data_IF_122063151290
#
_entry.id   IF_122063151290
#
_cell.length_a   1.000
_cell.length_b   1.000
_cell.length_c   1.000
_cell.angle_alpha   90.00
_cell.angle_beta   90.00
_cell.angle_gamma   90.00
#
_symmetry.space_group_name_H-M   'P 1'
#
loop_
_entity.id
_entity.type
_entity.pdbx_description
1 polymer ?
#
# COMPACT_ATOMS: atom_id res chain seq x y z
N UNK A 1 13.17 2.42 15.41
CA UNK A 1 13.31 2.88 14.04
C UNK A 1 11.88 2.62 13.80
N UNK A 2 11.72 3.76 13.33
CA UNK A 2 10.26 3.71 12.51
C UNK A 2 10.50 2.95 10.62
N UNK A 3 9.93 2.60 10.46
CA UNK A 3 9.94 1.82 8.85
C UNK A 3 8.49 2.33 7.91
N UNK A 4 8.70 3.76 7.28
CA UNK A 4 7.81 4.05 7.21
C UNK A 4 7.78 4.47 5.79
N UNK A 5 6.48 4.08 4.82
CA UNK A 5 6.60 3.78 3.19
C UNK A 5 5.72 4.91 2.88
N UNK A 6 6.18 5.52 1.46
CA UNK A 6 5.90 6.63 0.75
C UNK A 6 5.93 6.51 -0.38
N UNK A 7 4.56 6.71 -1.06
CA UNK A 7 4.37 6.79 -2.11
C UNK A 7 4.56 8.21 -2.83
N UNK A 8 5.31 8.52 -3.81
CA UNK A 8 5.65 9.82 -4.26
C UNK A 8 5.70 9.59 -5.99
N UNK A 9 5.31 10.63 -6.49
CA UNK A 9 5.24 10.99 -8.29
C UNK A 9 6.14 12.52 -7.99
N UNK A 10 6.91 12.48 -9.17
CA UNK A 10 7.61 13.47 -9.60
C UNK A 10 8.41 14.36 -8.04
N UNK A 11 8.53 13.80 -7.18
CA UNK A 11 9.02 14.27 -5.50
C UNK A 11 8.02 15.10 -5.25
N UNK A 12 6.62 14.69 -5.54
CA UNK A 12 5.59 15.36 -4.41
C UNK A 12 5.19 13.44 -3.66
N UNK A 13 4.55 13.85 -2.40
CA UNK A 13 4.09 13.09 -1.78
C UNK A 13 2.44 12.76 -2.02
N UNK A 14 2.55 11.47 -2.52
CA UNK A 14 0.63 11.08 -2.90
C UNK A 14 0.30 10.49 -1.65
N UNK A 15 1.29 9.49 -0.73
CA UNK A 15 0.71 9.11 0.16
C UNK A 15 1.65 8.46 1.13
N UNK A 16 1.94 8.51 2.41
CA UNK A 16 2.51 8.37 3.52
C UNK A 16 2.16 7.47 5.13
N UNK A 17 2.89 6.28 4.93
CA UNK A 17 1.76 5.25 6.11
C UNK A 17 3.35 4.87 7.09
N UNK A 18 3.10 5.02 8.22
CA UNK A 18 4.20 4.74 9.39
C UNK A 18 3.86 3.34 9.79
N UNK A 19 5.45 2.44 9.35
CA UNK A 19 5.23 1.61 9.83
C UNK A 19 4.38 0.02 9.29
N UNK A 20 3.62 0.50 7.97
CA UNK A 20 3.03 -0.39 7.51
C UNK A 20 3.25 -1.26 6.57
N UNK A 21 4.62 -2.18 7.12
CA UNK A 21 5.87 -3.07 6.54
C UNK A 21 4.79 -4.14 5.83
N UNK A 22 3.66 -4.55 6.78
CA UNK A 22 2.19 -5.82 5.89
C UNK A 22 1.42 -5.15 5.06
N UNK A 23 1.68 -3.85 4.66
CA UNK A 23 1.09 -3.31 3.40
C UNK A 23 2.19 -3.43 2.47
N UNK A 24 3.05 -3.17 2.51
CA UNK A 24 4.42 -3.24 1.60
C UNK A 24 4.81 -4.38 1.16
N UNK A 25 4.81 -5.58 1.93
CA UNK A 25 4.69 -7.10 1.68
C UNK A 25 3.79 -7.42 0.73
N UNK A 26 2.60 -6.69 0.18
CA UNK A 26 1.47 -6.94 -0.52
C UNK A 26 2.10 -6.70 -1.83
N UNK A 27 3.30 -5.87 -2.13
CA UNK A 27 3.93 -5.76 -3.60
C UNK A 27 4.98 -6.12 -3.69
N UNK A 28 5.44 -6.45 -5.10
CA UNK A 28 6.07 -7.06 -5.09
C UNK A 28 7.11 -5.87 -6.71
N UNK A 29 8.41 -6.04 -5.57
CA UNK A 29 9.33 -4.78 -6.37
C UNK A 29 10.03 -5.45 -7.74
N UNK A 30 9.61 -6.81 -7.86
CA UNK A 30 10.69 -7.01 -9.12
C UNK A 30 9.63 -6.82 -10.31
N UNK A 31 8.40 -6.83 -10.52
CA UNK A 31 7.56 -6.28 -11.35
C UNK A 31 7.09 -4.85 -12.00
N UNK A 32 7.35 -3.82 -10.97
CA UNK A 32 7.49 -2.26 -11.40
C UNK A 32 8.89 -2.15 -11.80
N UNK A 33 10.01 -2.86 -11.06
CA UNK A 33 11.09 -2.65 -11.70
C UNK A 33 11.86 -1.51 -10.78
N UNK A 34 13.41 -1.63 -10.74
CA UNK A 34 13.70 -0.56 -9.25
C UNK A 34 13.74 0.84 -10.02
N UNK A 35 13.75 1.90 -9.51
CA UNK A 35 13.65 2.80 -9.78
C UNK A 35 15.04 3.66 -9.81
N UNK A 36 15.94 3.18 -8.84
CA UNK A 36 17.25 3.70 -9.06
C UNK A 36 18.52 2.21 -8.40
N UNK A 37 19.45 2.76 -8.95
CA UNK A 37 20.28 1.77 -8.91
C UNK A 37 21.11 2.14 -6.83
N UNK A 38 20.75 0.53 -6.61
CA UNK A 38 21.54 0.61 -4.56
C UNK A 38 20.39 0.76 -4.31
N UNK A 39 18.97 1.87 -4.72
CA UNK A 39 18.02 1.76 -2.85
C UNK A 39 17.33 0.70 -3.85
N UNK A 40 15.91 0.53 -2.89
CA UNK A 40 15.00 -0.70 -3.16
C UNK A 40 13.72 -0.18 -3.35
N UNK A 41 14.03 1.30 -3.61
CA UNK A 41 12.76 1.87 -4.63
C UNK A 41 12.35 1.46 -5.48
N UNK A 42 11.07 1.06 -5.77
CA UNK A 42 10.28 0.66 -7.42
C UNK A 42 9.03 1.35 -7.23
N UNK A 43 8.69 0.98 -8.58
CA UNK A 43 7.45 1.71 -9.53
C UNK A 43 6.01 0.76 -9.13
N UNK A 44 4.96 1.80 -9.08
CA UNK A 44 3.94 0.91 -8.72
C UNK A 44 3.13 1.21 -9.68
N UNK A 45 2.95 0.61 -10.57
CA UNK A 45 1.97 0.10 -11.69
C UNK A 45 0.80 -0.81 -11.55
N UNK A 46 -0.16 -0.56 -12.35
CA UNK A 46 -1.55 -1.31 -12.56
C UNK A 46 -1.21 -3.09 -12.20
N UNK A 47 0.35 -3.45 -12.57
CA UNK A 47 0.65 -5.01 -12.75
C UNK A 47 1.23 -5.25 -10.99
N UNK A 48 1.43 -4.28 -10.27
CA UNK A 48 1.99 -4.26 -8.90
C UNK A 48 0.73 -4.16 -8.04
N UNK A 49 0.00 -3.38 -8.47
CA UNK A 49 -1.45 -3.24 -7.87
C UNK A 49 -2.66 -4.54 -7.81
N UNK A 50 -2.44 -5.16 -9.32
CA UNK A 50 -2.95 -6.22 -9.21
C UNK A 50 -2.16 -7.54 -8.19
N UNK A 51 -1.37 -8.07 -8.03
CA UNK A 51 -0.67 -8.68 -7.28
C UNK A 51 -1.17 -8.78 -5.66
N UNK A 52 -0.90 -7.01 -5.84
CA UNK A 52 -1.12 -6.68 -4.44
C UNK A 52 -2.94 -7.08 -3.70
N UNK A 53 -3.66 -6.93 -4.50
CA UNK A 53 -4.82 -7.32 -4.57
C UNK A 53 -4.97 -8.53 -4.34
N UNK A 54 -4.40 -9.56 -5.35
CA UNK A 54 -4.37 -11.05 -4.69
C UNK A 54 -3.92 -11.37 -3.79
N UNK A 55 -2.71 -11.07 -3.33
CA UNK A 55 -2.36 -11.27 -2.23
C UNK A 55 -2.96 -10.62 -0.43
N UNK A 56 -3.83 -9.07 -0.69
CA UNK A 56 -4.23 -8.84 -0.38
C UNK A 56 -5.63 -9.83 0.19
N UNK A 57 -6.20 -10.40 -1.09
CA UNK A 57 -7.83 -11.75 -0.60
C UNK A 57 -7.24 -12.53 -0.12
N UNK A 58 -6.08 -12.86 -0.21
CA UNK A 58 -5.56 -14.28 0.57
C UNK A 58 -5.43 -13.73 2.26
N UNK A 59 -5.03 -12.90 2.33
CA UNK A 59 -4.39 -11.94 3.80
C UNK A 59 -6.11 -12.20 4.73
N UNK A 60 -6.76 -11.64 3.60
CA UNK A 60 -8.55 -11.43 4.39
C UNK A 60 -9.39 -12.38 4.36
N UNK A 61 -8.87 -13.44 3.18
CA UNK A 61 -9.31 -14.99 3.50
C UNK A 61 -8.88 -15.95 4.96
N UNK A 62 -7.59 -15.63 4.80
CA UNK A 62 -6.64 -16.48 6.34
C UNK A 62 -7.22 -16.02 7.47
N UNK A 63 -7.78 -13.94 7.49
CA UNK A 63 -7.99 -13.63 8.69
C UNK A 63 -9.46 -13.67 8.89
N UNK A 64 -10.23 -14.71 8.12
CA UNK A 64 -11.58 -14.60 8.13
C UNK A 64 -12.45 -13.32 8.03
N UNK A 65 -12.03 -12.48 7.30
CA UNK A 65 -12.43 -11.27 6.85
C UNK A 65 -13.46 -11.23 5.63
N UNK A 66 -14.80 -11.08 6.02
CA UNK A 66 -15.89 -10.83 4.43
C UNK A 66 -15.77 -9.66 3.85
N UNK A 67 -15.97 -9.64 2.45
CA UNK A 67 -15.98 -8.53 1.60
C UNK A 67 -17.00 -7.57 2.00
N UNK A 68 -17.78 -7.71 3.40
CA UNK A 68 -18.42 -6.73 3.99
C UNK A 68 -17.98 -6.01 4.83
N UNK A 69 -16.97 -6.77 5.28
CA UNK A 69 -16.13 -6.25 6.34
C UNK A 69 -15.34 -5.27 6.07
N UNK A 70 -14.56 -5.33 4.98
CA UNK A 70 -13.66 -4.01 4.41
C UNK A 70 -14.20 -2.96 4.26
N UNK A 71 -13.40 -1.57 4.53
CA UNK A 71 -13.58 -0.50 4.28
C UNK A 71 -13.88 0.15 2.83
N UNK A 72 -14.42 0.86 2.14
CA UNK A 72 -14.35 1.11 0.64
C UNK A 72 -13.98 2.49 0.92
N UNK A 73 -13.54 3.41 1.45
CA UNK A 73 -12.94 4.36 1.35
C UNK A 73 -12.04 4.75 3.14
N UNK A 74 -10.69 5.38 2.69
CA UNK A 74 -9.72 5.43 3.62
C UNK A 74 -10.30 6.15 4.69
N UNK A 75 -10.44 5.56 6.08
CA UNK A 75 -10.70 6.41 7.41
C UNK A 75 -10.12 7.52 7.61
N UNK A 76 -11.06 8.47 8.14
CA UNK A 76 -10.18 10.16 8.26
C UNK A 76 -8.80 9.84 9.58
N UNK A 77 -7.73 10.23 9.03
CA UNK A 77 -7.00 9.79 9.53
C UNK A 77 -5.99 8.73 9.90
N UNK A 78 -6.50 8.09 9.18
CA UNK A 78 -5.73 6.54 9.34
C UNK A 78 -4.23 6.26 8.58
N UNK A 79 -3.73 7.60 7.50
CA UNK A 79 -2.60 7.75 6.97
C UNK A 79 -1.60 7.90 8.44
N UNK A 80 -1.95 8.69 9.38
CA UNK A 80 -1.37 9.10 10.61
C UNK A 80 -1.05 8.31 11.55
N UNK A 81 -1.80 7.22 11.35
CA UNK A 81 -1.55 5.79 12.67
C UNK A 81 -0.31 5.16 12.23
N UNK A 82 0.09 5.18 13.23
CA UNK A 82 1.69 4.04 13.61
C UNK A 82 0.85 2.88 13.66
N UNK A 83 0.86 1.62 12.64
CA UNK A 83 0.51 0.68 12.31
C UNK A 83 1.31 -0.59 13.30
N UNK A 84 2.37 -0.25 14.06
CA UNK A 84 2.87 -1.08 15.18
C UNK A 84 1.84 -1.14 16.52
N UNK A 85 1.22 -0.15 16.74
CA UNK A 85 0.10 0.47 18.06
C UNK A 85 -1.53 0.14 17.34
N UNK A 86 -1.92 -0.18 16.19
CA UNK A 86 -2.91 -0.31 15.78
C UNK A 86 -3.16 -1.96 15.64
N UNK A 87 -4.27 -2.46 15.56
CA UNK A 87 -4.95 -3.68 15.90
C UNK A 87 -4.51 -4.43 13.90
N UNK A 88 -4.08 -5.44 14.35
CA UNK A 88 -4.12 -5.87 12.65
C UNK A 88 -4.93 -6.11 11.64
N UNK A 89 -5.91 -6.65 12.29
CA UNK A 89 -7.69 -6.57 11.59
C UNK A 89 -7.96 -5.69 11.12
N UNK A 90 -7.53 -4.41 11.99
CA UNK A 90 -8.55 -2.90 11.53
C UNK A 90 -7.86 -2.70 9.98
N UNK A 91 -6.03 -2.83 10.65
CA UNK A 91 -5.36 -2.27 9.26
C UNK A 91 -5.98 -3.07 7.95
N UNK A 92 -5.80 -4.30 8.12
CA UNK A 92 -6.33 -5.00 7.04
C UNK A 92 -7.14 -4.97 6.41
N UNK A 93 -8.81 -4.55 7.14
CA UNK A 93 -10.04 -3.85 6.64
C UNK A 93 -9.70 -2.42 5.76
N UNK A 94 -8.69 -1.80 5.80
CA UNK A 94 -8.85 -0.78 5.21
C UNK A 94 -7.80 -0.69 3.58
N UNK A 95 -6.63 -1.28 3.86
CA UNK A 95 -6.27 -1.86 2.72
C UNK A 95 -6.68 -1.84 1.48
N UNK A 96 -8.00 -2.73 1.38
CA UNK A 96 -8.39 -2.51 -0.17
C UNK A 96 -8.47 -0.81 -0.63
N UNK A 97 -9.45 -0.22 0.34
CA UNK A 97 -9.60 1.35 -0.08
C UNK A 97 -7.95 2.30 -0.24
N UNK A 98 -6.88 2.03 0.39
CA UNK A 98 -5.62 2.39 0.16
C UNK A 98 -4.82 1.70 -1.61
N UNK A 99 -5.58 0.81 -1.53
CA UNK A 99 -5.12 -0.09 -2.88
C UNK A 99 -5.55 0.46 -4.44
N UNK A 100 -6.97 1.20 -3.81
CA UNK A 100 -8.20 1.48 -4.67
C UNK A 100 -7.44 3.13 -4.83
N UNK A 101 -7.31 4.05 -3.90
CA UNK A 101 -6.57 5.33 -4.25
C UNK A 101 -5.37 5.22 -4.93
N UNK A 102 -4.64 4.02 -4.92
CA UNK A 102 -3.49 3.95 -5.40
C UNK A 102 -3.89 3.97 -6.84
N UNK A 103 -4.82 2.70 -7.03
CA UNK A 103 -5.18 2.46 -8.77
C UNK A 103 -5.89 3.60 -9.52
N UNK A 104 -6.91 4.92 -8.56
CA UNK A 104 -7.45 5.79 -9.29
C UNK A 104 -6.10 6.94 -9.81
N UNK A 105 -6.08 6.88 -8.63
CA UNK A 105 -4.47 7.97 -8.67
C UNK A 105 -3.06 7.40 -10.14
N UNK A 106 -2.84 6.10 -10.52
CA UNK A 106 -2.40 5.54 -11.05
C UNK A 106 -2.54 6.02 -12.63
N UNK A 107 -4.06 5.22 -12.46
CA UNK A 107 -5.01 5.78 -13.70
C UNK A 107 -4.72 7.00 -14.80
N UNK A 108 -5.09 8.28 -13.43
CA UNK A 108 -4.94 9.61 -13.99
C UNK A 108 -3.74 10.10 -14.12
N UNK A 109 -2.77 9.93 -13.36
CA UNK A 109 -1.84 9.92 -13.62
C UNK A 109 -0.23 9.26 -13.97
N UNK A 110 -0.47 8.25 -13.80
CA UNK A 110 0.82 7.12 -14.56
C UNK A 110 1.07 6.39 -13.05
N UNK A 111 2.33 5.58 -13.34
CA UNK A 111 3.38 5.05 -12.32
C UNK A 111 3.36 5.71 -10.98
N UNK A 112 3.90 5.30 -9.80
CA UNK A 112 3.81 6.01 -8.81
C UNK A 112 5.39 5.32 -8.54
N UNK A 113 6.23 6.19 -7.55
CA UNK A 113 7.49 6.36 -6.39
C UNK A 113 7.50 5.26 -5.27
N UNK A 114 7.42 3.73 -4.96
CA UNK A 114 7.73 3.41 -3.51
C UNK A 114 8.96 3.59 -3.16
N UNK A 115 8.82 4.00 -2.26
CA UNK A 115 10.25 4.64 -1.29
C UNK A 115 10.05 3.93 -0.37
N UNK A 116 11.19 3.41 0.73
CA UNK A 116 10.58 2.93 2.38
C UNK A 116 12.28 3.06 2.90
N UNK A 117 12.11 3.33 4.52
CA UNK A 117 13.03 3.15 5.12
C UNK A 117 13.19 3.50 6.98
#
# INVERSE_FOLDING_TARGET
>A
MSFDILFCRNQEDVLDLKNHTDFLALFDADIGGRVYDGYDDFYVTDQTLAIADARLAVALTSAGIGSHEVQSEIPNGFCDIDARTAHWSYLLRCYPALLEMLRENIRDHGPLVCAYG
#
